data_IF_795472965605
#
_entry.id   IF_795472965605
#
_cell.length_a   1.000
_cell.length_b   1.000
_cell.length_c   1.000
_cell.angle_alpha   90.00
_cell.angle_beta   90.00
_cell.angle_gamma   90.00
#
_symmetry.space_group_name_H-M   'P 1'
#
loop_
_entity.id
_entity.type
_entity.pdbx_description
1 polymer ?
#
# COMPACT_ATOMS: atom_id res chain seq x y z
N UNK A 1 -34.63 27.12 -52.76
CA UNK A 1 -35.17 25.64 -52.60
C UNK A 1 -34.86 25.91 -51.36
N UNK A 2 -35.33 25.22 -50.30
CA UNK A 2 -35.28 24.99 -48.67
C UNK A 2 -34.45 23.37 -48.35
N UNK A 3 -33.34 23.03 -48.36
CA UNK A 3 -32.74 22.24 -47.74
C UNK A 3 -32.90 22.02 -46.33
N UNK A 4 -33.41 21.15 -45.92
CA UNK A 4 -34.46 20.73 -44.42
C UNK A 4 -33.31 19.72 -44.44
N UNK A 5 -31.89 20.24 -43.11
CA UNK A 5 -30.94 18.78 -42.70
C UNK A 5 -31.71 18.76 -41.41
N UNK A 6 -32.59 17.21 -41.22
CA UNK A 6 -32.94 16.29 -39.71
C UNK A 6 -31.55 16.13 -39.96
N UNK A 7 -30.76 16.96 -38.22
CA UNK A 7 -30.03 16.35 -37.51
C UNK A 7 -30.28 15.70 -36.85
N UNK A 8 -30.24 14.03 -36.70
CA UNK A 8 -30.41 12.96 -35.72
C UNK A 8 -29.50 13.30 -34.27
N UNK A 9 -29.61 14.28 -33.32
CA UNK A 9 -28.93 14.07 -31.96
C UNK A 9 -29.01 12.69 -31.62
N UNK A 10 -27.83 12.17 -31.62
CA UNK A 10 -27.81 10.89 -30.63
C UNK A 10 -27.34 11.71 -29.46
N UNK A 11 -28.58 11.58 -28.30
CA UNK A 11 -28.58 12.12 -26.95
C UNK A 11 -27.73 10.97 -26.43
N UNK A 12 -26.12 11.33 -26.21
CA UNK A 12 -25.16 10.75 -25.36
C UNK A 12 -25.64 10.98 -23.68
N UNK A 13 -26.97 10.68 -23.09
CA UNK A 13 -27.56 10.68 -22.01
C UNK A 13 -26.96 9.01 -21.25
N UNK A 14 -25.73 8.96 -20.70
CA UNK A 14 -25.58 8.07 -19.88
C UNK A 14 -24.33 7.89 -19.55
N UNK A 15 -23.56 9.00 -19.21
CA UNK A 15 -22.58 8.32 -18.30
C UNK A 15 -22.33 9.42 -17.02
N UNK A 16 -23.38 8.61 -16.31
CA UNK A 16 -23.53 8.98 -14.59
C UNK A 16 -22.42 9.04 -14.67
N UNK A 17 -21.36 9.91 -13.89
CA UNK A 17 -20.76 9.91 -12.28
C UNK A 17 -20.43 8.72 -12.20
N UNK A 18 -19.08 8.23 -13.10
CA UNK A 18 -18.52 7.64 -11.91
C UNK A 18 -17.79 8.47 -11.08
N UNK A 19 -17.83 8.14 -9.47
CA UNK A 19 -17.66 8.70 -8.66
C UNK A 19 -16.53 8.32 -8.46
N UNK A 20 -15.16 8.87 -9.03
CA UNK A 20 -13.78 8.38 -8.81
C UNK A 20 -13.34 7.95 -7.26
N UNK A 21 -12.88 6.66 -6.95
CA UNK A 21 -12.74 6.48 -5.90
C UNK A 21 -11.67 7.74 -5.16
N UNK A 22 -12.56 8.74 -4.18
CA UNK A 22 -11.39 9.86 -3.33
C UNK A 22 -10.07 8.93 -3.14
N UNK A 23 -9.14 9.14 -3.28
CA UNK A 23 -7.81 8.72 -2.98
C UNK A 23 -7.52 9.01 -1.79
N UNK A 24 -7.63 7.81 -0.82
CA UNK A 24 -7.78 8.19 0.54
C UNK A 24 -6.66 8.51 1.36
N UNK A 25 -6.57 9.70 1.60
CA UNK A 25 -5.00 10.51 1.81
C UNK A 25 -4.55 9.46 3.48
N UNK A 26 -3.95 8.83 3.53
CA UNK A 26 -3.35 8.25 4.54
C UNK A 26 -2.28 9.46 5.46
N UNK A 27 -2.60 9.05 6.49
CA UNK A 27 -1.61 9.98 7.30
C UNK A 27 0.07 9.48 7.22
N UNK A 28 0.75 10.23 8.02
CA UNK A 28 2.46 9.25 8.29
C UNK A 28 2.24 8.48 9.24
N UNK A 29 1.93 8.78 10.36
CA UNK A 29 1.30 7.85 11.02
C UNK A 29 1.01 6.32 10.73
N UNK A 30 -0.20 6.27 9.78
CA UNK A 30 -1.24 5.20 9.27
C UNK A 30 -0.09 4.64 8.29
N UNK A 31 0.66 5.54 7.55
CA UNK A 31 1.51 4.54 6.53
C UNK A 31 2.45 3.83 7.34
N UNK A 32 2.83 4.82 8.13
CA UNK A 32 4.46 4.01 9.57
C UNK A 32 3.48 2.35 9.84
N UNK A 33 2.62 2.58 10.73
CA UNK A 33 1.68 1.86 11.24
C UNK A 33 1.63 0.43 10.32
N UNK A 34 1.22 0.86 8.93
CA UNK A 34 0.97 -0.44 7.92
C UNK A 34 2.50 -0.86 7.70
N UNK A 35 3.08 -0.08 7.48
CA UNK A 35 4.84 -0.20 6.94
C UNK A 35 5.19 -1.53 8.23
N UNK A 36 4.97 -1.37 9.74
CA UNK A 36 6.11 -2.28 10.33
C UNK A 36 4.66 -3.50 10.56
N UNK A 37 3.45 -3.02 10.52
CA UNK A 37 2.53 -4.66 10.28
C UNK A 37 2.90 -5.26 9.43
N UNK A 38 2.94 -4.53 7.91
CA UNK A 38 3.37 -5.67 6.70
C UNK A 38 4.52 -6.17 7.08
N UNK A 39 5.52 -5.59 7.95
CA UNK A 39 7.03 -6.50 8.09
C UNK A 39 6.51 -7.35 8.67
N UNK A 40 5.99 -7.34 9.94
CA UNK A 40 5.42 -8.41 11.27
C UNK A 40 4.40 -9.52 10.52
N UNK A 41 3.47 -9.29 9.48
CA UNK A 41 3.09 -10.03 8.81
C UNK A 41 3.38 -10.77 7.78
N UNK A 42 4.76 -10.51 7.21
CA UNK A 42 5.63 -10.94 6.25
C UNK A 42 6.20 -12.36 7.14
N UNK A 43 6.87 -11.96 8.26
CA UNK A 43 7.42 -12.52 9.38
C UNK A 43 6.94 -13.81 9.73
N UNK A 44 5.60 -13.24 10.19
CA UNK A 44 4.18 -14.44 10.32
C UNK A 44 3.98 -15.36 9.47
N UNK A 45 3.43 -15.19 8.20
CA UNK A 45 3.44 -15.90 7.21
C UNK A 45 4.39 -16.22 6.59
N UNK A 46 5.48 -16.06 6.53
CA UNK A 46 6.78 -16.71 6.66
C UNK A 46 8.09 -17.17 7.53
N UNK A 47 8.35 -17.49 8.21
CA UNK A 47 9.00 -17.14 9.28
C UNK A 47 10.44 -17.11 9.12
N UNK A 48 10.98 -18.32 6.93
CA UNK A 48 12.04 -18.35 7.12
C UNK A 48 12.39 -17.43 6.39
N UNK A 49 11.73 -16.10 6.10
CA UNK A 49 12.07 -14.96 5.16
C UNK A 49 12.64 -14.21 6.03
N UNK A 50 13.86 -13.29 5.97
CA UNK A 50 14.10 -12.36 6.48
C UNK A 50 13.79 -11.09 6.15
N UNK A 51 12.84 -10.76 6.72
CA UNK A 51 11.82 -8.98 6.67
C UNK A 51 12.56 -8.10 7.54
N UNK A 52 12.30 -6.77 6.77
CA UNK A 52 12.82 -5.87 7.26
C UNK A 52 12.17 -4.50 6.72
N UNK A 53 11.66 -3.35 7.52
CA UNK A 53 10.77 -2.32 7.06
C UNK A 53 11.81 -1.58 6.78
N UNK A 54 13.19 -1.49 7.08
CA UNK A 54 14.48 -0.88 6.21
C UNK A 54 14.55 -1.13 5.07
N UNK A 55 14.13 -2.23 4.57
CA UNK A 55 14.63 -2.55 2.89
C UNK A 55 13.46 -2.25 1.95
N UNK A 56 12.12 -2.10 2.71
CA UNK A 56 11.19 -1.42 2.32
C UNK A 56 11.21 -0.12 1.99
N UNK A 57 11.71 0.76 3.29
CA UNK A 57 11.37 2.11 3.35
C UNK A 57 12.94 2.64 2.44
N UNK A 58 14.21 2.18 2.30
CA UNK A 58 15.18 2.16 1.33
C UNK A 58 15.25 2.38 0.25
N UNK A 59 13.78 1.22 -0.64
CA UNK A 59 13.76 0.89 -2.13
C UNK A 59 12.99 2.22 -2.73
N UNK A 60 14.07 2.33 -3.84
CA UNK A 60 13.43 3.96 -4.44
C UNK A 60 11.87 3.58 -4.83
N UNK A 61 11.65 2.69 -5.61
CA UNK A 61 10.42 2.41 -6.17
C UNK A 61 9.21 2.78 -5.18
N UNK A 62 9.45 2.97 -4.03
CA UNK A 62 8.50 2.95 -3.13
C UNK A 62 8.09 4.30 -2.64
N UNK A 63 8.93 5.28 -3.25
CA UNK A 63 8.94 6.64 -3.02
C UNK A 63 8.36 6.82 -1.83
N UNK A 64 8.73 6.68 -0.47
CA UNK A 64 8.49 7.01 0.90
C UNK A 64 9.22 8.41 1.22
N UNK A 65 8.23 9.12 1.79
CA UNK A 65 8.65 10.33 2.21
C UNK A 65 9.66 10.54 3.74
N UNK A 66 9.98 11.23 3.67
CA UNK A 66 11.07 11.44 4.85
C UNK A 66 10.28 11.23 5.87
N UNK A 67 9.02 12.25 6.12
CA UNK A 67 8.45 12.03 7.16
C UNK A 67 8.13 11.23 7.91
N UNK A 68 7.10 9.82 6.79
CA UNK A 68 7.15 8.50 7.03
C UNK A 68 8.08 7.47 7.61
N UNK A 69 9.65 8.06 7.10
CA UNK A 69 10.67 7.03 7.50
C UNK A 69 10.90 7.60 8.83
N UNK A 70 10.42 8.85 9.39
CA UNK A 70 11.00 9.09 10.42
C UNK A 70 9.54 8.60 11.44
N UNK A 71 8.77 8.35 11.00
CA UNK A 71 7.20 8.37 11.98
C UNK A 71 7.52 6.85 12.21
N UNK A 72 8.04 5.99 10.89
CA UNK A 72 8.16 4.43 11.01
C UNK A 72 9.17 4.12 11.82
N UNK A 73 10.43 5.16 12.45
CA UNK A 73 11.20 4.60 13.55
C UNK A 73 10.69 5.03 14.47
N UNK A 74 9.93 6.00 14.71
CA UNK A 74 9.33 5.78 15.97
C UNK A 74 8.07 4.84 16.53
N UNK A 75 7.24 4.63 15.16
CA UNK A 75 6.19 3.54 15.39
C UNK A 75 6.99 2.20 15.53
N UNK A 76 8.07 1.31 15.13
CA UNK A 76 8.58 0.59 15.51
C UNK A 76 9.15 0.25 17.18
N UNK A 77 9.61 1.62 17.72
CA UNK A 77 10.31 1.50 18.83
C UNK A 77 8.83 2.46 20.47
N UNK A 78 8.21 2.38 19.88
CA UNK A 78 6.92 3.28 20.98
C UNK A 78 5.80 2.31 20.98
N UNK A 79 5.78 2.33 22.42
CA UNK A 79 4.84 1.21 22.91
C UNK A 79 3.29 1.72 22.60
N UNK A 80 2.89 2.93 22.27
CA UNK A 80 1.88 4.05 21.61
C UNK A 80 1.12 3.32 20.41
N UNK A 81 2.20 2.54 19.35
CA UNK A 81 1.82 2.25 18.21
C UNK A 81 1.18 0.64 17.87
N UNK A 82 1.54 0.11 18.91
CA UNK A 82 1.49 -1.58 18.88
C UNK A 82 -0.10 -2.08 18.81
N UNK A 83 -0.90 -1.11 19.69
CA UNK A 83 -2.06 -1.69 19.43
C UNK A 83 -2.88 -1.67 17.73
N UNK A 84 -2.48 -0.72 17.21
CA UNK A 84 -2.60 -0.13 15.94
C UNK A 84 -1.77 -1.04 15.12
N UNK A 85 -0.58 -1.23 14.85
CA UNK A 85 -0.06 -2.33 13.99
C UNK A 85 -0.48 -3.39 14.46
N UNK A 86 -1.09 -3.99 15.50
CA UNK A 86 -1.48 -5.81 15.62
C UNK A 86 -2.60 -5.87 14.96
N UNK A 87 -3.50 -4.11 15.45
CA UNK A 87 -4.92 -4.61 14.85
C UNK A 87 -4.78 -4.40 12.82
N UNK A 88 -3.72 -3.59 12.53
CA UNK A 88 -3.45 -3.72 10.78
C UNK A 88 -2.91 -5.17 10.20
N UNK A 89 -1.99 -5.41 11.23
CA UNK A 89 -1.56 -7.14 11.41
C UNK A 89 -2.23 -7.82 10.98
N UNK A 90 -3.35 -8.32 12.04
CA UNK A 90 -4.61 -9.12 11.98
C UNK A 90 -5.09 -8.58 10.78
N UNK A 91 -5.61 -7.58 10.20
CA UNK A 91 -6.13 -7.47 9.29
C UNK A 91 -5.79 -7.64 8.27
N UNK A 92 -4.22 -7.49 7.55
CA UNK A 92 -3.52 -7.96 6.43
C UNK A 92 -3.52 -9.90 6.21
N UNK A 93 -4.09 -10.44 7.69
CA UNK A 93 -3.60 -11.76 7.34
C UNK A 93 -5.06 -12.62 7.34
N UNK A 94 -5.85 -11.50 7.63
CA UNK A 94 -7.56 -12.42 7.81
C UNK A 94 -8.20 -12.77 6.94
N UNK A 95 -8.19 -12.51 5.43
CA UNK A 95 -9.04 -12.87 4.20
C UNK A 95 -7.73 -13.29 3.41
N UNK A 96 -8.20 -14.14 2.26
CA UNK A 96 -7.50 -14.67 1.07
C UNK A 96 -6.66 -13.28 -0.10
N UNK A 97 -7.43 -12.38 0.40
CA UNK A 97 -7.18 -11.03 -0.02
C UNK A 97 -6.24 -10.37 0.15
N UNK A 98 -6.37 -10.11 1.21
CA UNK A 98 -5.20 -9.60 2.37
C UNK A 98 -3.94 -10.23 2.23
N UNK A 99 -4.20 -11.50 2.00
CA UNK A 99 -2.90 -12.41 2.32
C UNK A 99 -2.22 -12.30 1.09
N UNK A 100 -2.94 -12.54 -0.27
CA UNK A 100 -2.45 -12.62 -1.19
C UNK A 100 -1.55 -10.99 -1.60
N UNK A 101 -1.81 -9.81 -1.57
CA UNK A 101 -1.62 -8.24 -1.42
C UNK A 101 -0.63 -8.11 -0.29
N UNK A 102 -0.67 -8.79 1.18
CA UNK A 102 0.69 -9.09 1.46
C UNK A 102 1.83 -9.77 1.10
N UNK A 103 1.38 -11.24 0.13
CA UNK A 103 2.59 -11.91 -0.68
C UNK A 103 3.64 -11.13 -1.58
N UNK A 104 2.78 -10.13 -2.26
CA UNK A 104 3.61 -9.18 -3.54
C UNK A 104 4.14 -8.09 -2.83
N UNK A 105 3.44 -7.65 -1.18
CA UNK A 105 4.20 -6.40 -0.47
C UNK A 105 5.48 -6.99 0.13
N UNK A 106 5.55 -8.64 1.12
CA UNK A 106 6.93 -8.88 1.38
C UNK A 106 7.78 -9.11 0.35
N UNK A 107 8.04 -8.94 -1.03
CA UNK A 107 9.17 -9.04 -1.95
C UNK A 107 9.84 -7.80 -1.49
N UNK A 108 9.45 -6.60 -0.75
CA UNK A 108 10.13 -5.17 -0.64
C UNK A 108 10.43 -4.95 0.45
N UNK A 109 9.99 -6.16 1.77
CA UNK A 109 10.72 -6.09 2.95
C UNK A 109 12.18 -7.10 3.28
N UNK A 110 12.31 -7.94 1.75
CA UNK A 110 13.59 -8.89 1.60
C UNK A 110 14.51 -8.01 1.64
N UNK A 111 15.73 -8.35 1.99
CA UNK A 111 17.15 -7.82 1.46
C UNK A 111 17.24 -7.49 0.17
N UNK A 112 17.48 -6.39 -0.55
CA UNK A 112 17.67 -5.89 -1.99
C UNK A 112 18.59 -6.92 -2.56
N UNK A 113 17.95 -7.47 -3.67
CA UNK A 113 18.74 -8.50 -4.13
C UNK A 113 20.41 -7.87 -4.51
N UNK A 114 21.17 -8.40 -3.82
CA UNK A 114 22.26 -7.66 -4.17
C UNK A 114 23.08 -8.52 -5.09
N UNK A 115 23.85 -7.95 -6.24
CA UNK A 115 24.73 -8.81 -7.15
C UNK A 115 25.44 -9.36 -5.90
N UNK A 116 25.97 -10.83 -6.18
CA UNK A 116 26.47 -11.69 -5.64
C UNK A 116 28.31 -11.29 -6.04
N UNK A 117 28.94 -10.47 -5.07
CA UNK A 117 30.55 -10.44 -5.31
C UNK A 117 30.92 -11.85 -4.67
N UNK A 118 31.28 -12.45 -5.88
CA UNK A 118 32.49 -13.86 -5.94
C UNK A 118 33.54 -12.83 -6.58
#
# INVERSE_FOLDING_TARGET
>A
MKKTAIAYGVAFSGLSYIQAPVAEEFTDREIAVKLIAGQRACTQVNPAGNYSYKNFINTPEMEVTDEVKAETLIAETSPDYQEEIRRAQDEMVRDETGRAALGLLCSYYKPPKGFSFW
#
